data_IF_408638526841
#
_entry.id   IF_408638526841
#
_cell.length_a   1.000
_cell.length_b   1.000
_cell.length_c   1.000
_cell.angle_alpha   90.00
_cell.angle_beta   90.00
_cell.angle_gamma   90.00
#
_symmetry.space_group_name_H-M   'P 1'
#
loop_
_entity.id
_entity.type
_entity.pdbx_description
1 polymer ?
#
# COMPACT_ATOMS: atom_id res chain seq x y z
N UNK A 1 -19.06 6.73 9.57
CA UNK A 1 -18.40 6.06 9.92
C UNK A 1 -17.64 4.77 9.43
N UNK A 2 -18.13 4.90 7.77
CA UNK A 2 -17.41 3.69 7.33
C UNK A 2 -16.05 3.16 6.93
N UNK A 3 -15.52 4.74 6.23
CA UNK A 3 -14.06 4.42 6.45
C UNK A 3 -12.79 4.10 7.42
N UNK A 4 -13.20 4.60 8.53
CA UNK A 4 -12.47 4.35 9.60
C UNK A 4 -12.09 2.83 10.07
N UNK A 5 -13.83 2.25 9.39
CA UNK A 5 -14.06 0.92 9.95
C UNK A 5 -13.12 0.00 8.82
N UNK A 6 -12.97 0.06 7.65
CA UNK A 6 -11.92 -0.39 6.61
C UNK A 6 -10.94 0.05 6.85
N UNK A 7 -10.25 1.48 7.56
CA UNK A 7 -8.75 1.46 7.78
C UNK A 7 -8.52 0.71 8.56
N UNK A 8 -8.99 0.74 10.03
CA UNK A 8 -9.26 -0.34 11.05
C UNK A 8 -8.59 -2.33 10.88
N UNK A 9 -10.00 -2.20 9.48
CA UNK A 9 -9.61 -4.02 8.75
C UNK A 9 -8.20 -4.10 8.32
N UNK A 10 -8.06 -3.17 7.29
CA UNK A 10 -6.78 -2.98 6.67
C UNK A 10 -5.74 -2.80 7.19
N UNK A 11 -5.43 -2.41 8.43
CA UNK A 11 -4.54 -2.64 9.79
C UNK A 11 -4.57 -3.83 10.13
N UNK A 12 -5.28 -4.70 10.52
CA UNK A 12 -5.25 -5.54 11.18
C UNK A 12 -5.11 -6.73 10.33
N UNK A 13 -5.28 -6.68 8.84
CA UNK A 13 -5.08 -7.67 8.06
C UNK A 13 -3.51 -7.42 7.57
N UNK A 14 -2.84 -6.12 7.63
CA UNK A 14 -1.32 -6.05 7.47
C UNK A 14 -0.81 -7.10 8.84
N UNK A 15 -1.17 -6.62 10.56
CA UNK A 15 -0.58 -7.33 11.47
C UNK A 15 -0.44 -8.85 11.21
N UNK A 16 -1.77 -10.01 10.34
CA UNK A 16 -1.65 -10.76 10.46
C UNK A 16 -0.85 -11.79 9.18
N UNK A 17 -0.68 -10.34 8.57
CA UNK A 17 0.51 -10.72 7.34
C UNK A 17 1.87 -10.68 7.80
N UNK A 18 2.18 -9.78 9.02
CA UNK A 18 3.27 -9.18 9.47
C UNK A 18 3.40 -10.26 10.19
N UNK A 19 3.04 -10.92 11.19
CA UNK A 19 2.92 -12.12 11.84
C UNK A 19 3.70 -13.38 11.48
N UNK A 20 2.52 -13.59 10.14
CA UNK A 20 2.31 -14.85 9.28
C UNK A 20 4.31 -14.79 8.80
N UNK A 21 5.26 -13.43 8.11
CA UNK A 21 6.48 -13.51 8.14
C UNK A 21 7.46 -13.68 9.17
N UNK A 22 6.67 -13.92 10.39
CA UNK A 22 7.68 -14.48 11.77
C UNK A 22 7.97 -15.44 11.37
N UNK A 23 6.87 -16.21 11.30
CA UNK A 23 6.54 -17.71 11.57
C UNK A 23 7.30 -18.41 10.17
N UNK A 24 8.17 -19.64 10.57
CA UNK A 24 8.95 -19.83 9.62
C UNK A 24 7.85 -20.68 8.62
N UNK A 25 8.37 -21.10 7.21
CA UNK A 25 7.07 -21.69 6.35
C UNK A 25 6.18 -21.32 6.04
N UNK A 26 5.54 -20.26 6.67
CA UNK A 26 4.27 -19.34 6.42
C UNK A 26 4.69 -18.00 5.44
N UNK A 27 3.79 -18.23 4.53
CA UNK A 27 3.95 -16.89 3.46
C UNK A 27 3.05 -15.69 3.52
N UNK A 28 3.44 -14.59 3.63
CA UNK A 28 2.56 -13.21 4.03
C UNK A 28 1.77 -13.01 2.74
N UNK A 29 2.30 -13.72 1.60
CA UNK A 29 1.58 -13.58 0.85
C UNK A 29 0.31 -14.59 0.09
N UNK A 30 0.46 -16.01 0.91
CA UNK A 30 -0.94 -16.69 1.37
C UNK A 30 -1.38 -16.13 2.08
N UNK A 31 -1.43 -15.47 3.35
CA UNK A 31 -2.07 -15.50 4.07
C UNK A 31 -2.90 -13.78 3.30
N UNK A 32 -2.43 -12.61 2.56
CA UNK A 32 -3.03 -11.55 2.03
C UNK A 32 -3.99 -12.24 1.39
N UNK A 33 -3.91 -13.40 0.33
CA UNK A 33 -4.89 -14.20 -0.64
C UNK A 33 -6.32 -14.57 0.31
N UNK A 34 -6.04 -15.46 1.63
CA UNK A 34 -6.72 -15.71 2.73
C UNK A 34 -7.65 -14.88 3.23
N UNK A 35 -7.17 -13.54 3.05
CA UNK A 35 -7.76 -11.83 4.03
C UNK A 35 -8.59 -11.51 2.90
N UNK A 36 -8.32 -12.04 0.97
CA UNK A 36 -9.03 -11.05 0.31
C UNK A 36 -8.37 -9.99 0.11
N UNK A 37 -7.17 -9.64 0.46
CA UNK A 37 -6.54 -8.58 0.23
C UNK A 37 -5.53 -8.40 -1.25
N UNK A 38 -4.93 -9.62 -1.56
CA UNK A 38 -4.08 -10.30 -2.39
C UNK A 38 -4.37 -9.28 -3.63
N UNK A 39 -5.13 -8.96 -3.88
CA UNK A 39 -5.72 -8.98 -5.58
C UNK A 39 -5.65 -7.35 -5.67
N UNK A 40 -6.21 -6.77 -4.75
CA UNK A 40 -6.04 -4.69 -4.30
C UNK A 40 -4.63 -4.54 -3.75
N UNK A 41 -4.11 -5.26 -3.55
CA UNK A 41 -1.96 -5.17 -3.29
C UNK A 41 -1.65 -5.33 -4.42
N UNK A 42 -2.05 -6.53 -5.59
CA UNK A 42 -1.27 -6.47 -6.86
C UNK A 42 -1.59 -5.42 -7.32
N UNK A 43 -2.82 -5.12 -7.63
CA UNK A 43 -3.30 -3.85 -8.48
C UNK A 43 -2.86 -2.64 -8.24
N UNK A 44 -2.52 -2.31 -7.11
CA UNK A 44 -2.38 -0.92 -6.48
C UNK A 44 -0.69 -1.12 -6.76
N UNK A 45 0.56 -1.93 -6.65
CA UNK A 45 1.91 -2.29 -7.06
C UNK A 45 1.53 -2.22 -8.51
N UNK A 46 0.49 -2.80 -8.69
CA UNK A 46 0.95 -3.16 -10.65
C UNK A 46 0.76 -0.89 -11.41
N UNK A 47 0.03 -0.55 -10.29
CA UNK A 47 -0.88 1.12 -11.05
C UNK A 47 1.28 1.71 -10.85
N UNK A 48 1.79 0.96 -10.06
CA UNK A 48 3.02 1.78 -9.50
C UNK A 48 3.46 1.41 -11.01
N UNK A 49 3.98 2.85 -11.78
CA UNK A 49 4.40 2.81 -13.50
C UNK A 49 5.64 3.69 -13.03
N UNK A 50 6.20 4.23 -14.11
CA UNK A 50 7.30 4.71 -14.52
C UNK A 50 6.66 6.09 -14.36
N UNK A 51 5.63 6.63 -14.37
CA UNK A 51 5.08 7.33 -14.22
C UNK A 51 5.24 7.97 -12.97
N UNK A 52 5.02 7.39 -11.69
CA UNK A 52 5.03 7.41 -10.41
C UNK A 52 6.52 7.26 -10.32
N UNK A 53 6.98 7.14 -10.45
CA UNK A 53 8.87 7.19 -10.48
C UNK A 53 9.38 8.33 -10.93
N UNK A 54 8.91 9.24 -11.97
CA UNK A 54 9.25 10.28 -12.56
C UNK A 54 8.61 11.43 -11.63
N UNK A 55 7.44 11.21 -11.04
CA UNK A 55 6.84 12.44 -10.42
C UNK A 55 7.46 11.98 -9.27
N UNK A 56 7.92 11.35 -8.43
CA UNK A 56 8.92 10.78 -7.10
C UNK A 56 10.25 11.93 -7.52
N UNK A 57 11.02 11.78 -8.66
CA UNK A 57 12.03 12.32 -8.71
C UNK A 57 11.96 13.79 -9.05
N UNK A 58 10.45 14.27 -9.95
CA UNK A 58 10.02 15.66 -9.63
C UNK A 58 9.88 16.11 -8.49
N UNK A 59 9.63 15.40 -7.48
CA UNK A 59 10.00 16.27 -5.73
C UNK A 59 11.21 16.69 -5.22
N UNK A 60 12.16 16.52 -5.95
CA UNK A 60 13.53 16.73 -5.50
C UNK A 60 13.30 18.33 -6.40
N UNK A 61 12.61 18.83 -6.89
CA UNK A 61 12.50 19.99 -7.68
C UNK A 61 11.69 21.19 -6.84
N UNK A 62 11.53 20.63 -5.41
CA UNK A 62 11.10 21.09 -4.05
C UNK A 62 10.08 22.18 -4.24
N UNK A 63 9.61 22.19 -5.68
CA UNK A 63 7.93 23.01 -6.16
C UNK A 63 7.09 22.26 -5.72
N UNK A 64 5.77 23.15 -5.50
CA UNK A 64 4.69 22.67 -4.80
C UNK A 64 3.98 22.08 -6.31
N UNK A 65 4.42 22.14 -7.29
CA UNK A 65 3.68 21.53 -8.52
C UNK A 65 4.51 20.21 -8.70
N UNK A 66 5.47 19.72 -8.06
CA UNK A 66 6.11 18.46 -7.98
C UNK A 66 4.99 17.76 -7.10
N UNK A 67 5.02 18.21 -6.12
CA UNK A 67 4.69 17.55 -4.70
C UNK A 67 2.85 17.46 -5.07
N UNK A 68 2.00 18.13 -6.02
CA UNK A 68 0.69 18.08 -6.31
C UNK A 68 0.65 16.46 -7.28
N UNK A 69 1.62 16.47 -8.49
CA UNK A 69 1.83 15.38 -9.25
C UNK A 69 1.86 14.28 -8.34
N UNK A 70 2.78 14.27 -7.20
CA UNK A 70 3.09 12.72 -6.64
C UNK A 70 2.21 12.28 -6.37
N UNK A 71 1.63 13.47 -5.30
CA UNK A 71 0.25 13.30 -4.17
C UNK A 71 -0.48 12.25 -5.50
N UNK A 72 -1.40 12.62 -6.67
CA UNK A 72 -2.19 12.41 -7.62
C UNK A 72 -2.04 11.10 -7.89
N UNK A 73 -0.68 11.13 -8.15
CA UNK A 73 0.00 9.82 -8.44
C UNK A 73 -0.33 8.68 -7.51
N UNK A 74 0.18 8.80 -5.82
CA UNK A 74 0.37 8.27 -4.72
C UNK A 74 -1.30 7.68 -4.80
N UNK A 75 -2.43 8.26 -4.98
CA UNK A 75 -3.91 8.60 -4.87
C UNK A 75 -3.93 7.55 -5.95
N UNK A 76 -4.08 7.87 -7.34
CA UNK A 76 -3.95 6.92 -8.25
C UNK A 76 -3.69 5.28 -7.87
N UNK A 77 -2.36 5.41 -7.22
CA UNK A 77 -1.84 3.78 -6.89
C UNK A 77 -2.20 2.86 -5.78
N UNK A 78 -3.37 3.68 -5.14
CA UNK A 78 -3.86 3.19 -4.09
C UNK A 78 -2.71 3.12 -2.60
N UNK A 79 -1.73 3.83 -2.84
CA UNK A 79 -0.91 4.12 -1.48
C UNK A 79 -1.42 4.17 -0.26
N UNK A 80 -2.32 4.44 -0.51
CA UNK A 80 -3.06 4.66 0.96
C UNK A 80 -3.27 3.87 1.29
N UNK A 81 -3.58 2.34 0.69
CA UNK A 81 -4.48 1.19 0.96
C UNK A 81 -2.76 0.39 1.31
N UNK A 82 -2.09 0.53 0.28
CA UNK A 82 -0.70 0.06 0.93
C UNK A 82 0.11 0.09 2.04
N UNK A 83 0.19 1.24 2.51
CA UNK A 83 0.67 1.75 3.51
C UNK A 83 0.13 1.36 5.00
N UNK A 84 -1.29 0.85 4.77
CA UNK A 84 -2.26 0.80 5.72
C UNK A 84 -1.75 -0.91 6.14
N UNK A 85 -1.54 -1.14 5.01
CA UNK A 85 -1.10 -2.62 5.19
C UNK A 85 0.45 -3.01 5.62
N UNK A 86 1.22 -2.12 4.99
CA UNK A 86 2.55 -1.78 5.37
C UNK A 86 2.35 -1.56 7.19
N UNK A 87 1.97 -0.65 7.32
CA UNK A 87 1.91 -0.66 8.81
C UNK A 87 1.38 -1.45 9.43
N UNK A 88 0.75 -2.40 9.52
CA UNK A 88 0.39 -3.08 10.15
C UNK A 88 1.29 -4.46 10.14
N UNK A 89 2.06 -4.60 9.35
CA UNK A 89 2.74 -5.67 8.39
C UNK A 89 3.98 -5.68 9.39
N UNK A 90 4.68 -4.57 9.99
CA UNK A 90 5.54 -4.14 10.60
C UNK A 90 5.64 -4.02 11.44
#
# INVERSE_FOLDING_TARGET
MGESMEYLKDFLRGLVIGVANIIPGVSGGTMALVLGVYERMIEALHNISGGTIKAFFGLCRFNRAGLDRFLEELRRTDAWFLLRIMAGAI
#
